data_IF_196760347199
#
_entry.id   IF_196760347199
#
_cell.length_a   1.000
_cell.length_b   1.000
_cell.length_c   1.000
_cell.angle_alpha   90.00
_cell.angle_beta   90.00
_cell.angle_gamma   90.00
#
_symmetry.space_group_name_H-M   'P 1'
#
loop_
_entity.id
_entity.type
_entity.pdbx_description
1 polymer ?
#
# COMPACT_ATOMS: atom_id res chain seq x y z
N UNK A 1 -15.40 23.62 -13.37
CA UNK A 1 -16.30 21.97 -12.96
C UNK A 1 -14.54 21.23 -13.14
N UNK A 2 -13.94 21.84 -13.88
CA UNK A 2 -12.29 21.14 -14.11
C UNK A 2 -11.76 21.13 -12.78
N UNK A 3 -11.57 22.66 -12.02
CA UNK A 3 -10.98 22.80 -10.61
C UNK A 3 -11.17 21.52 -9.78
N UNK A 4 -12.72 20.90 -9.54
CA UNK A 4 -13.03 20.04 -8.86
C UNK A 4 -12.81 18.63 -9.11
N UNK A 5 -12.91 18.31 -10.17
CA UNK A 5 -12.09 16.87 -11.00
C UNK A 5 -10.32 17.10 -10.98
N UNK A 6 -10.02 18.07 -10.68
CA UNK A 6 -8.68 17.81 -10.55
C UNK A 6 -8.39 17.90 -8.78
N UNK A 7 -9.23 18.72 -8.17
CA UNK A 7 -8.91 18.63 -6.73
C UNK A 7 -9.15 17.01 -6.73
N UNK A 8 -10.31 16.62 -6.49
CA UNK A 8 -10.54 14.40 -6.63
C UNK A 8 -9.49 13.95 -6.90
N UNK A 9 -9.11 13.96 -7.98
CA UNK A 9 -7.91 13.43 -8.72
C UNK A 9 -6.87 13.77 -7.96
N UNK A 10 -6.39 14.72 -7.34
CA UNK A 10 -4.83 15.08 -6.55
C UNK A 10 -5.69 14.27 -5.46
N UNK A 11 -6.68 14.21 -4.75
CA UNK A 11 -6.58 13.39 -3.20
C UNK A 11 -6.97 12.05 -3.53
N UNK A 12 -7.40 11.52 -4.76
CA UNK A 12 -7.70 9.76 -5.06
C UNK A 12 -6.08 9.33 -5.89
N UNK A 13 -5.39 10.54 -5.90
CA UNK A 13 -3.95 10.00 -6.11
C UNK A 13 -3.12 9.97 -4.92
N UNK A 14 -3.14 10.00 -4.04
CA UNK A 14 -2.64 9.97 -3.02
C UNK A 14 -2.73 8.58 -1.81
N UNK A 15 -1.70 7.70 -2.02
CA UNK A 15 -1.96 6.32 -1.53
C UNK A 15 -2.68 6.46 -0.23
N UNK A 16 -2.17 7.21 0.86
CA UNK A 16 -2.72 7.52 2.08
C UNK A 16 -4.25 7.61 2.53
N UNK A 17 -4.64 8.29 1.16
CA UNK A 17 -5.93 8.59 1.18
C UNK A 17 -7.02 7.33 1.29
N UNK A 18 -6.33 6.51 -0.34
CA UNK A 18 -6.92 5.58 -0.20
C UNK A 18 -6.97 4.57 1.35
N UNK A 19 -6.05 4.35 1.43
CA UNK A 19 -6.16 3.19 2.66
C UNK A 19 -7.00 3.92 3.45
N UNK A 20 -7.20 5.26 4.00
CA UNK A 20 -8.23 5.61 4.87
C UNK A 20 -9.55 5.31 4.30
N UNK A 21 -10.13 5.55 3.54
CA UNK A 21 -11.09 5.45 2.35
C UNK A 21 -11.54 4.22 2.48
N UNK A 22 -10.82 3.37 1.95
CA UNK A 22 -11.13 1.53 2.02
C UNK A 22 -11.53 1.07 3.61
N UNK A 23 -10.70 1.88 4.47
CA UNK A 23 -11.46 1.84 6.32
C UNK A 23 -12.43 2.36 6.57
N UNK A 24 -12.61 3.28 5.70
CA UNK A 24 -14.05 4.00 6.53
C UNK A 24 -14.92 3.27 5.94
N UNK A 25 -14.89 2.92 4.85
CA UNK A 25 -15.90 1.92 4.12
C UNK A 25 -16.41 0.81 4.37
N UNK A 26 -15.21 0.02 4.67
CA UNK A 26 -15.21 -1.31 5.45
C UNK A 26 -15.95 -0.88 6.70
N UNK A 27 -15.46 0.14 7.69
CA UNK A 27 -16.36 0.48 8.48
C UNK A 27 -17.69 1.20 8.90
N UNK A 28 -17.78 1.54 7.72
CA UNK A 28 -19.29 1.50 6.94
C UNK A 28 -20.09 0.72 7.01
N UNK A 29 -19.70 -0.30 6.49
CA UNK A 29 -20.42 -1.83 5.89
C UNK A 29 -20.38 -2.22 7.53
N UNK A 30 -19.80 -2.37 8.14
CA UNK A 30 -19.58 -2.83 9.70
C UNK A 30 -20.68 -2.04 10.57
N UNK A 31 -21.06 -1.18 10.01
CA UNK A 31 -22.35 -0.70 11.09
C UNK A 31 -21.62 0.34 12.46
N UNK A 32 -20.24 0.80 12.63
CA UNK A 32 -19.52 0.76 13.38
C UNK A 32 -19.86 2.70 13.84
N UNK A 33 -19.74 2.82 15.50
CA UNK A 33 -20.46 3.48 16.04
C UNK A 33 -19.16 4.99 15.13
N UNK A 34 -19.95 6.51 15.38
CA UNK A 34 -19.13 7.62 14.73
C UNK A 34 -17.66 7.88 15.45
N UNK A 35 -17.42 7.60 16.45
CA UNK A 35 -16.10 7.40 16.91
C UNK A 35 -15.10 6.86 16.85
N UNK A 36 -15.25 5.45 16.71
CA UNK A 36 -14.90 4.27 15.47
C UNK A 36 -14.42 4.22 14.45
N UNK A 37 -15.63 5.06 13.50
CA UNK A 37 -15.62 5.62 12.06
C UNK A 37 -14.26 6.52 12.22
N UNK A 38 -14.12 8.08 12.96
CA UNK A 38 -12.77 8.47 12.45
C UNK A 38 -11.74 8.16 12.97
N UNK A 39 -11.45 7.48 14.23
CA UNK A 39 -10.36 6.80 14.40
C UNK A 39 -9.98 5.96 13.75
N UNK A 40 -10.92 5.12 13.49
CA UNK A 40 -10.73 4.01 12.66
C UNK A 40 -10.32 4.26 10.89
N UNK A 41 -10.86 5.61 10.37
CA UNK A 41 -10.09 5.76 9.27
C UNK A 41 -8.88 6.83 9.16
N UNK A 42 -8.31 6.97 10.56
CA UNK A 42 -7.40 7.89 10.61
C UNK A 42 -6.26 7.13 10.95
N UNK A 43 -6.48 6.24 11.82
CA UNK A 43 -4.70 5.11 11.85
C UNK A 43 -4.27 4.44 10.72
N UNK A 44 -4.68 3.93 9.58
CA UNK A 44 -4.41 3.51 8.52
C UNK A 44 -4.06 4.62 7.89
N UNK A 45 -4.38 6.24 7.81
CA UNK A 45 -3.52 7.21 7.37
C UNK A 45 -2.13 7.32 7.75
N UNK A 46 -2.83 7.71 8.90
CA UNK A 46 -0.78 8.07 9.72
C UNK A 46 -0.26 6.49 9.68
N UNK A 47 -0.60 5.64 9.68
CA UNK A 47 0.08 4.50 9.95
C UNK A 47 0.64 3.90 8.32
N UNK A 48 0.23 4.59 7.22
CA UNK A 48 1.08 4.49 5.88
C UNK A 48 2.03 5.72 6.23
N UNK A 49 1.59 6.94 6.61
CA UNK A 49 2.51 8.19 6.17
C UNK A 49 3.73 8.20 7.56
N UNK A 50 3.67 6.96 8.63
CA UNK A 50 4.94 6.43 9.23
C UNK A 50 5.63 5.75 8.45
N UNK A 51 4.39 4.62 7.99
CA UNK A 51 5.48 3.87 6.82
C UNK A 51 6.91 4.52 6.16
N UNK A 52 6.22 5.71 5.24
CA UNK A 52 6.65 6.25 4.44
C UNK A 52 7.72 7.36 5.13
N UNK A 53 7.47 7.35 6.21
CA UNK A 53 8.65 8.06 6.90
C UNK A 53 10.12 7.68 7.23
N UNK A 54 9.64 6.47 7.59
CA UNK A 54 10.76 5.59 8.32
C UNK A 54 11.36 4.38 7.22
N UNK A 55 10.66 4.23 5.89
CA UNK A 55 11.67 3.68 4.99
C UNK A 55 12.63 4.53 3.83
N UNK A 56 12.14 6.07 4.02
CA UNK A 56 12.70 7.09 3.48
C UNK A 56 14.50 7.28 4.78
N UNK A 57 13.86 7.40 6.21
CA UNK A 57 15.17 7.15 6.58
C UNK A 57 15.76 5.82 6.46
N UNK A 58 15.58 4.48 6.32
CA UNK A 58 16.19 3.44 5.89
C UNK A 58 17.40 3.08 5.01
N UNK A 59 16.14 3.77 3.35
CA UNK A 59 17.03 3.95 2.30
C UNK A 59 17.74 5.14 1.94
N UNK A 60 17.83 6.17 3.03
CA UNK A 60 18.96 7.35 3.09
C UNK A 60 19.87 6.52 3.82
N UNK A 61 20.15 5.61 4.59
CA UNK A 61 21.01 4.70 5.16
C UNK A 61 21.65 3.68 4.07
N UNK A 62 20.82 2.52 3.76
CA UNK A 62 21.20 1.96 2.71
C UNK A 62 21.89 2.22 1.86
N UNK A 63 21.76 2.85 1.13
CA UNK A 63 22.21 3.74 -0.12
C UNK A 63 23.48 4.24 -0.57
N UNK A 64 24.45 4.67 0.60
CA UNK A 64 25.54 5.10 1.08
C UNK A 64 26.66 3.57 1.38
N UNK A 65 25.42 2.46 2.01
CA UNK A 65 26.26 0.99 2.56
C UNK A 65 26.22 0.38 1.15
N UNK A 66 25.33 0.53 0.12
CA UNK A 66 25.80 -0.16 -1.07
C UNK A 66 26.60 0.31 -2.09
N UNK A 67 27.09 1.64 -1.89
CA UNK A 67 28.04 2.56 -2.70
C UNK A 67 29.49 1.67 -2.14
N UNK A 68 29.31 1.58 -0.47
CA UNK A 68 30.47 1.23 -0.45
C UNK A 68 30.95 -0.62 -0.33
N UNK A 69 30.18 -1.25 -0.54
CA UNK A 69 29.96 -2.22 -0.75
C UNK A 69 30.67 -3.27 -2.36
N UNK A 70 29.35 -1.99 -3.31
CA UNK A 70 30.15 -1.85 -4.61
C UNK A 70 31.93 -1.35 -5.28
N UNK A 71 31.60 -0.43 -4.51
CA UNK A 71 33.40 -0.09 -4.40
C UNK A 71 34.59 -0.70 -3.80
N UNK A 72 34.17 -1.50 -2.87
CA UNK A 72 35.32 -2.42 -2.28
C UNK A 72 34.99 -3.93 -2.73
N UNK A 73 34.01 -4.43 -3.10
CA UNK A 73 33.71 -5.52 -3.54
C UNK A 73 33.26 -6.19 -5.32
N UNK A 74 33.44 -4.53 -5.61
CA UNK A 74 32.70 -5.12 -7.03
C UNK A 74 31.93 -5.73 -7.37
N UNK A 75 30.38 -5.80 -6.21
CA UNK A 75 29.24 -6.42 -6.31
C UNK A 75 28.22 -5.20 -5.77
N UNK A 76 27.29 -5.47 -7.60
CA UNK A 76 26.41 -4.88 -7.95
C UNK A 76 25.17 -5.25 -7.17
N UNK A 77 24.59 -4.62 -6.35
CA UNK A 77 23.09 -6.01 -5.72
C UNK A 77 22.44 -4.36 -5.13
N UNK A 78 20.84 -4.77 -4.81
CA UNK A 78 20.16 -4.26 -3.80
C UNK A 78 20.44 -4.42 -2.69
N UNK A 79 20.35 -3.91 -1.52
CA UNK A 79 20.18 -4.28 -0.18
C UNK A 79 18.40 -4.87 -0.03
N UNK A 80 18.34 -5.96 0.33
CA UNK A 80 16.95 -6.90 -0.10
C UNK A 80 16.37 -6.07 2.05
N UNK A 81 15.37 -5.19 1.53
CA UNK A 81 14.41 -4.55 2.19
C UNK A 81 12.95 -4.40 2.12
N UNK A 82 11.90 -5.69 2.34
CA UNK A 82 10.76 -5.53 1.78
C UNK A 82 9.69 -4.39 2.08
N UNK A 83 10.33 -3.65 3.40
CA UNK A 83 9.52 -2.35 3.54
C UNK A 83 10.05 -1.04 2.86
N UNK A 84 11.39 -0.90 3.13
CA UNK A 84 11.59 -0.20 2.01
C UNK A 84 11.22 -0.09 0.88
N UNK A 85 11.80 -1.20 -0.19
CA UNK A 85 11.52 -1.41 -1.41
C UNK A 85 9.58 -0.94 -2.11
N UNK A 86 9.02 -1.66 -1.06
CA UNK A 86 7.48 -1.74 -1.25
C UNK A 86 7.13 0.06 -0.77
N UNK A 87 7.88 0.96 0.13
CA UNK A 87 7.64 1.69 0.68
C UNK A 87 7.91 2.60 -1.07
N UNK A 88 8.79 2.87 -1.56
CA UNK A 88 9.22 3.04 -2.37
C UNK A 88 9.08 3.09 -3.79
N UNK A 89 8.35 1.76 -3.69
CA UNK A 89 7.21 1.49 -4.92
C UNK A 89 6.49 2.05 -5.11
N UNK A 90 5.53 2.08 -4.15
CA UNK A 90 4.45 2.80 -3.82
C UNK A 90 4.03 4.40 -3.70
N UNK A 91 4.89 5.14 -4.18
CA UNK A 91 5.09 6.31 -4.30
C UNK A 91 5.13 6.47 -6.19
N UNK A 92 4.94 5.34 -6.50
CA UNK A 92 5.09 5.61 -8.24
C UNK A 92 3.91 4.64 -8.09
N UNK A 93 3.05 3.71 -7.24
CA UNK A 93 2.73 2.71 -8.39
C UNK A 93 1.59 2.37 -7.22
N UNK A 94 1.07 3.75 -6.18
CA UNK A 94 0.34 3.79 -5.19
C UNK A 94 -0.88 3.17 -5.03
N UNK A 95 -1.50 4.38 -6.70
CA UNK A 95 -3.21 3.79 -6.87
C UNK A 95 -3.48 2.17 -7.42
N UNK A 96 -2.76 1.73 -8.50
CA UNK A 96 -2.45 0.84 -8.75
C UNK A 96 -2.62 -0.50 -7.81
N UNK A 97 -1.73 -0.10 -6.66
CA UNK A 97 -1.32 -1.08 -5.52
C UNK A 97 -3.02 -1.09 -4.98
N UNK A 98 -3.41 -0.30 -4.28
CA UNK A 98 -4.39 0.55 -3.77
C UNK A 98 -5.29 -0.23 -4.17
N UNK A 99 -5.64 -0.67 -5.26
CA UNK A 99 -6.59 -0.44 -6.56
C UNK A 99 -6.74 -2.61 -6.70
N UNK A 100 -5.50 -2.71 -6.40
CA UNK A 100 -5.36 -4.54 -6.72
C UNK A 100 -6.16 -4.94 -5.07
N UNK A 101 -5.47 -4.22 -4.51
CA UNK A 101 -5.62 -4.35 -3.12
C UNK A 101 -7.26 -4.50 -2.36
N UNK A 102 -7.56 -3.29 -2.84
CA UNK A 102 -9.40 -3.20 -3.17
C UNK A 102 -9.73 -4.97 -3.49
N UNK A 103 -9.67 -4.35 -5.19
CA UNK A 103 -10.49 -5.45 -5.81
C UNK A 103 -9.82 -6.88 -5.19
N UNK A 104 -8.82 -7.42 -4.95
CA UNK A 104 -8.18 -8.66 -4.46
C UNK A 104 -8.70 -8.77 -2.90
N UNK A 105 -9.05 -8.37 -2.70
CA UNK A 105 -10.01 -8.32 -1.21
C UNK A 105 -11.50 -8.45 -1.32
N UNK A 106 -12.09 -7.76 -2.24
CA UNK A 106 -13.76 -8.17 -2.72
C UNK A 106 -13.13 -9.37 -3.21
N UNK A 107 -13.00 -9.94 -4.56
CA UNK A 107 -12.84 -11.23 -4.72
C UNK A 107 -12.52 -12.48 -3.61
N UNK A 108 -11.46 -11.85 -2.67
CA UNK A 108 -11.42 -13.06 -1.84
C UNK A 108 -12.75 -12.90 -0.97
N UNK A 109 -13.57 -11.56 -0.42
CA UNK A 109 -15.08 -12.18 0.18
C UNK A 109 -16.04 -13.13 -0.47
N UNK A 110 -16.46 -12.52 -1.76
CA UNK A 110 -16.99 -13.20 -2.55
C UNK A 110 -17.01 -15.01 -2.78
N UNK A 111 -15.64 -15.10 -3.15
CA UNK A 111 -15.19 -16.66 -3.50
C UNK A 111 -15.26 -17.10 -1.77
N UNK A 112 -15.06 -16.75 -0.79
CA UNK A 112 -15.25 -16.99 0.59
C UNK A 112 -17.28 -17.02 1.04
N UNK A 113 -17.96 -16.18 0.15
CA UNK A 113 -19.36 -16.57 0.07
C UNK A 113 -19.83 -17.59 -0.88
N UNK A 114 -19.35 -18.06 -1.81
CA UNK A 114 -20.32 -18.77 -2.84
C UNK A 114 -19.50 -20.16 -2.68
N UNK A 115 -18.23 -20.32 -2.33
CA UNK A 115 -17.62 -21.35 -2.55
C UNK A 115 -17.37 -22.40 -0.61
N UNK A 116 -16.99 -23.58 -0.91
CA UNK A 116 -16.59 -23.96 0.53
C UNK A 116 -15.20 -23.30 1.24
N UNK A 117 -14.12 -22.60 0.38
CA UNK A 117 -13.20 -21.97 0.62
C UNK A 117 -13.76 -20.56 1.85
N UNK A 118 -13.95 -20.98 3.10
CA UNK A 118 -14.68 -19.77 3.53
C UNK A 118 -13.24 -19.15 4.19
N UNK A 119 -11.71 -19.66 3.98
CA UNK A 119 -10.85 -18.45 4.44
C UNK A 119 -10.59 -16.97 3.93
N UNK A 120 -10.91 -16.16 4.82
CA UNK A 120 -10.31 -15.11 4.65
C UNK A 120 -8.67 -14.05 5.30
N UNK A 121 -8.47 -13.79 3.87
CA UNK A 121 -7.04 -13.16 4.51
C UNK A 121 -6.91 -11.69 5.10
N UNK A 122 -7.22 -11.91 6.20
CA UNK A 122 -6.85 -10.46 7.01
C UNK A 122 -5.48 -9.87 7.40
N UNK A 123 -4.27 -10.42 7.08
CA UNK A 123 -3.36 -9.74 6.97
C UNK A 123 -2.73 -8.39 6.29
N UNK A 124 -3.48 -7.64 6.45
CA UNK A 124 -3.05 -6.45 5.61
C UNK A 124 -1.79 -6.13 5.12
N UNK A 125 -0.81 -5.85 6.43
CA UNK A 125 0.70 -5.91 5.88
C UNK A 125 1.22 -6.54 4.58
N UNK A 126 1.24 -7.83 4.59
CA UNK A 126 1.15 -8.59 3.49
C UNK A 126 0.12 -8.75 2.47
N UNK A 127 -0.98 -8.37 2.30
CA UNK A 127 -1.79 -8.13 1.16
C UNK A 127 -1.12 -7.56 0.75
N UNK A 128 -1.03 -5.97 1.22
CA UNK A 128 -0.38 -4.65 0.48
C UNK A 128 1.02 -4.96 0.14
N UNK A 129 1.78 -5.95 0.39
CA UNK A 129 3.11 -5.88 -0.08
C UNK A 129 2.59 -7.02 -1.73
N UNK A 130 1.73 -7.90 -1.24
CA UNK A 130 1.62 -8.79 -2.65
C UNK A 130 0.85 -7.56 -3.76
N UNK A 131 -0.03 -6.62 -3.22
CA UNK A 131 -0.82 -5.71 -4.39
C UNK A 131 0.82 -4.94 -4.91
N UNK A 132 1.52 -4.22 -3.75
CA UNK A 132 2.34 -3.89 -4.77
C UNK A 132 3.68 -4.91 -5.50
N UNK A 133 3.78 -5.93 -5.45
CA UNK A 133 4.55 -6.89 -5.92
C UNK A 133 3.89 -6.99 -7.95
N UNK A 134 2.83 -7.68 -7.37
CA UNK A 134 1.32 -7.97 -8.00
C UNK A 134 1.47 -6.71 -9.08
N UNK A 135 1.52 -5.09 -8.37
CA UNK A 135 1.80 -3.60 -9.36
C UNK A 135 2.59 -3.61 -10.41
N UNK A 136 3.65 -3.96 -9.54
CA UNK A 136 4.92 -3.77 -10.01
C UNK A 136 5.68 -4.87 -11.30
N UNK A 137 4.89 -6.24 -11.04
CA UNK A 137 5.22 -6.76 -12.24
C UNK A 137 4.40 -6.57 -13.43
N UNK A 138 3.02 -6.48 -13.32
CA UNK A 138 1.84 -6.17 -14.19
C UNK A 138 2.81 -4.86 -14.75
N UNK A 139 3.35 -4.06 -14.13
CA UNK A 139 3.31 -2.36 -14.97
C UNK A 139 4.81 -3.10 -15.81
N UNK A 140 5.65 -3.97 -15.49
CA UNK A 140 7.13 -4.04 -15.98
C UNK A 140 7.10 -5.14 -17.20
N UNK A 141 5.52 -5.91 -17.28
CA UNK A 141 5.14 -6.81 -18.43
C UNK A 141 4.30 -5.91 -19.68
N UNK A 142 4.07 -4.50 -19.15
CA UNK A 142 3.74 -4.01 -20.21
C UNK A 142 4.75 -3.16 -20.85
#
# INVERSE_FOLDING_TARGET
MQAILSFLAEIFSQPAFLMGLIAFVGLVALRSPGNKLLTGTLKPILGYLMLSAGAGVIVANLNPLGGIIEAGFNIRGVIPNNEAIVSVAQKMLGVETMSILLLGFIFNLIIARCTKYKYIFLTGHHSFFLACLFSAVLQAAE
#
